data_IF_365157194055
#
_entry.id   IF_365157194055
#
_cell.length_a   1.000
_cell.length_b   1.000
_cell.length_c   1.000
_cell.angle_alpha   90.00
_cell.angle_beta   90.00
_cell.angle_gamma   90.00
#
_symmetry.space_group_name_H-M   'P 1'
#
loop_
_entity.id
_entity.type
_entity.pdbx_description
1 polymer ?
#
# COMPACT_ATOMS: atom_id res chain seq x y z
N UNK A 1 -15.34 -2.55 -34.99
CA UNK A 1 -14.16 -2.26 -35.93
C UNK A 1 -13.72 -3.85 -36.63
N UNK A 2 -13.03 -3.86 -37.34
CA UNK A 2 -12.36 -5.19 -38.09
C UNK A 2 -11.20 -5.04 -38.01
N UNK A 3 -10.60 -6.52 -37.83
CA UNK A 3 -8.67 -6.70 -37.96
C UNK A 3 -8.85 -7.45 -39.98
N UNK A 4 -8.13 -6.28 -40.22
CA UNK A 4 -7.84 -7.08 -42.05
C UNK A 4 -6.23 -6.62 -42.78
N UNK A 5 -6.07 -7.75 -43.42
CA UNK A 5 -4.76 -7.20 -44.36
C UNK A 5 -5.23 -6.50 -45.21
N UNK A 6 -4.90 -5.04 -45.44
CA UNK A 6 -4.62 -4.59 -46.89
C UNK A 6 -3.70 -3.97 -47.47
N UNK A 7 -4.17 -3.73 -48.76
CA UNK A 7 -2.84 -2.80 -49.40
C UNK A 7 -2.25 -1.73 -48.86
N UNK A 8 -1.32 -0.93 -48.54
CA UNK A 8 -0.69 -0.01 -48.11
C UNK A 8 -1.46 1.52 -48.02
N UNK A 9 -2.37 1.32 -49.46
CA UNK A 9 -3.06 2.75 -49.93
C UNK A 9 -4.46 2.06 -49.65
N UNK A 10 -4.97 1.22 -49.30
CA UNK A 10 -6.30 1.01 -48.79
C UNK A 10 -6.43 0.98 -47.35
N UNK A 11 -5.40 1.27 -46.77
CA UNK A 11 -5.49 1.27 -45.37
C UNK A 11 -5.21 2.34 -44.82
N UNK A 12 -5.18 3.47 -45.63
CA UNK A 12 -5.23 5.00 -45.09
C UNK A 12 -6.58 5.29 -44.37
N UNK A 13 -6.66 6.23 -42.81
CA UNK A 13 -7.51 6.16 -42.19
C UNK A 13 -8.12 4.86 -41.21
N UNK A 14 -7.21 4.21 -41.55
CA UNK A 14 -6.96 2.86 -39.82
C UNK A 14 -6.01 2.77 -39.78
N UNK A 15 -6.17 1.97 -37.64
CA UNK A 15 -4.83 1.94 -37.41
C UNK A 15 -4.05 0.66 -37.24
N UNK A 16 -2.87 0.63 -37.51
CA UNK A 16 -1.84 -0.48 -37.58
C UNK A 16 -2.11 -1.75 -36.28
N UNK A 17 -1.85 -2.83 -36.59
CA UNK A 17 -2.35 -3.80 -35.67
C UNK A 17 -1.56 -4.52 -35.01
N UNK A 18 -0.48 -4.57 -35.62
CA UNK A 18 1.12 -4.79 -35.37
C UNK A 18 2.36 -4.18 -35.81
N UNK A 19 3.61 -4.44 -35.25
CA UNK A 19 4.42 -3.48 -34.99
C UNK A 19 5.21 -3.86 -36.94
N UNK A 20 5.78 -3.03 -37.59
CA UNK A 20 6.55 -3.33 -38.76
C UNK A 20 7.70 -2.46 -38.07
N UNK A 21 8.81 -3.03 -38.61
CA UNK A 21 10.24 -2.54 -38.85
C UNK A 21 10.74 -2.57 -40.23
N UNK A 22 10.63 -1.52 -40.63
CA UNK A 22 11.50 -1.18 -41.70
C UNK A 22 12.37 -0.47 -41.30
N UNK A 23 13.45 -0.28 -42.68
CA UNK A 23 15.11 0.07 -42.92
C UNK A 23 15.26 1.73 -42.48
N UNK A 24 13.66 2.41 -42.87
CA UNK A 24 14.58 3.87 -42.16
C UNK A 24 13.66 3.98 -40.73
N UNK A 25 12.19 3.38 -40.78
CA UNK A 25 11.49 3.86 -39.47
C UNK A 25 10.95 2.59 -39.02
N UNK A 26 10.37 2.34 -37.80
CA UNK A 26 9.40 1.43 -37.28
C UNK A 26 8.63 2.44 -37.15
N UNK A 27 7.24 1.39 -37.93
CA UNK A 27 5.81 1.49 -37.50
C UNK A 27 5.35 0.87 -36.83
N UNK A 28 4.97 1.42 -35.30
CA UNK A 28 4.35 0.81 -33.88
C UNK A 28 3.04 0.07 -34.37
N UNK A 29 2.53 -0.53 -33.54
CA UNK A 29 1.43 -1.08 -33.55
C UNK A 29 0.65 0.11 -32.60
N UNK A 30 -0.80 0.68 -33.36
CA UNK A 30 -1.68 1.34 -32.59
C UNK A 30 -1.04 2.80 -33.47
N UNK A 31 -0.16 2.34 -34.60
CA UNK A 31 -0.05 3.84 -35.26
C UNK A 31 -1.02 4.21 -36.09
N UNK A 32 -1.96 5.08 -36.09
CA UNK A 32 -2.85 5.78 -37.33
C UNK A 32 -2.22 6.03 -38.39
N UNK A 33 -3.15 5.47 -39.41
CA UNK A 33 -2.62 5.33 -40.95
C UNK A 33 -2.46 6.91 -41.80
N UNK A 34 -1.42 7.40 -41.68
CA UNK A 34 -1.48 9.09 -42.55
C UNK A 34 -0.80 8.53 -43.85
N UNK A 35 -0.97 9.48 -44.51
CA UNK A 35 -0.33 9.28 -45.72
C UNK A 35 0.71 9.26 -46.18
N UNK A 36 1.50 9.81 -45.07
CA UNK A 36 3.03 9.91 -44.72
C UNK A 36 3.13 8.21 -44.51
N UNK A 37 2.77 7.45 -43.33
CA UNK A 37 2.53 6.17 -42.72
C UNK A 37 2.32 5.04 -44.16
N UNK A 38 1.87 5.53 -45.26
CA UNK A 38 1.42 4.83 -46.52
C UNK A 38 3.11 4.86 -47.36
N UNK A 39 3.21 6.01 -47.32
CA UNK A 39 4.39 6.43 -47.92
C UNK A 39 5.61 5.14 -47.42
N UNK A 40 6.04 5.87 -45.98
CA UNK A 40 7.22 4.74 -45.62
C UNK A 40 6.95 3.03 -45.46
N UNK A 41 5.29 2.65 -46.09
CA UNK A 41 4.89 0.95 -46.04
C UNK A 41 5.38 1.12 -46.95
N UNK A 42 5.26 1.92 -48.72
CA UNK A 42 5.52 1.33 -49.53
C UNK A 42 6.98 1.29 -50.03
N UNK A 43 7.75 2.23 -49.56
CA UNK A 43 8.92 2.60 -49.44
C UNK A 43 9.91 1.15 -48.95
N UNK A 44 9.54 0.61 -47.61
CA UNK A 44 9.74 -0.21 -46.81
C UNK A 44 9.37 -1.46 -47.73
N UNK A 45 8.83 -1.68 -48.82
CA UNK A 45 8.17 -3.27 -49.49
C UNK A 45 7.42 -3.63 -49.21
N UNK A 46 6.34 -3.32 -48.27
CA UNK A 46 5.11 -3.94 -47.56
C UNK A 46 4.06 -3.91 -48.28
N UNK A 47 3.97 -5.27 -49.03
CA UNK A 47 2.73 -5.35 -50.19
C UNK A 47 0.95 -5.90 -48.85
N UNK A 48 1.28 -6.16 -47.56
CA UNK A 48 0.52 -6.00 -46.66
C UNK A 48 0.62 -6.04 -44.98
N UNK A 49 -0.45 -5.27 -44.64
CA UNK A 49 -0.71 -4.59 -43.58
C UNK A 49 -1.60 -4.51 -43.14
N UNK A 50 -1.81 -5.46 -41.43
CA UNK A 50 -2.71 -5.62 -40.69
C UNK A 50 -3.15 -4.42 -40.27
N UNK A 51 -4.48 -4.51 -40.27
CA UNK A 51 -4.98 -3.03 -39.57
C UNK A 51 -6.32 -3.21 -38.87
N UNK A 52 -6.48 -2.05 -38.22
CA UNK A 52 -7.81 -2.14 -37.29
C UNK A 52 -8.71 -1.10 -38.50
N UNK A 53 -9.55 -1.85 -38.97
CA UNK A 53 -10.46 -0.56 -39.72
C UNK A 53 -11.92 -0.47 -38.66
N UNK A 54 -12.29 1.03 -38.44
CA UNK A 54 -13.78 0.86 -38.18
C UNK A 54 -14.87 0.53 -39.03
N UNK A 55 -15.95 0.23 -38.26
CA UNK A 55 -17.08 -0.33 -38.45
C UNK A 55 -17.88 1.55 -38.48
N UNK A 56 -19.07 1.45 -39.43
CA UNK A 56 -19.76 2.66 -39.28
C UNK A 56 -20.20 2.86 -37.71
N UNK A 57 -20.22 4.01 -37.30
CA UNK A 57 -20.36 4.44 -36.09
C UNK A 57 -19.47 4.16 -34.60
N UNK A 58 -17.95 3.75 -35.34
CA UNK A 58 -16.60 3.14 -34.20
C UNK A 58 -16.56 4.46 -34.39
N UNK A 59 -15.63 4.31 -32.84
CA UNK A 59 -14.75 5.98 -32.64
C UNK A 59 -13.09 6.00 -32.48
N UNK A 60 -11.91 6.49 -32.36
CA UNK A 60 -10.69 5.84 -32.32
C UNK A 60 -10.78 5.75 -30.33
N UNK A 61 -10.00 5.34 -29.98
CA UNK A 61 -9.96 4.74 -28.72
C UNK A 61 -9.61 6.08 -27.71
N UNK A 62 -8.54 6.71 -28.34
CA UNK A 62 -8.54 8.42 -27.24
C UNK A 62 -9.11 9.48 -27.49
N UNK A 63 -9.98 9.39 -28.63
CA UNK A 63 -11.44 10.28 -28.85
C UNK A 63 -12.29 9.84 -27.95
N UNK A 64 -12.77 8.62 -27.99
CA UNK A 64 -13.45 7.96 -26.84
C UNK A 64 -13.46 7.97 -25.37
N UNK A 65 -11.88 7.75 -24.70
CA UNK A 65 -11.32 8.17 -23.64
C UNK A 65 -11.58 9.46 -23.60
N UNK A 66 -11.17 10.57 -24.08
CA UNK A 66 -11.19 11.90 -23.78
C UNK A 66 -12.89 12.32 -23.69
N UNK A 67 -13.34 11.53 -24.44
CA UNK A 67 -15.03 12.06 -24.21
C UNK A 67 -15.89 11.70 -23.03
N UNK A 68 -15.24 10.59 -22.21
CA UNK A 68 -15.35 9.82 -21.71
C UNK A 68 -15.40 10.79 -19.85
N UNK A 69 -13.90 10.88 -19.91
CA UNK A 69 -12.70 11.19 -19.01
C UNK A 69 -13.66 13.20 -19.12
N UNK A 70 -13.82 13.83 -19.67
CA UNK A 70 -14.33 15.11 -19.91
C UNK A 70 -15.80 15.03 -19.26
N UNK A 71 -16.46 14.10 -18.95
CA UNK A 71 -17.97 14.08 -18.44
C UNK A 71 -17.80 13.51 -16.70
N UNK A 72 -16.29 13.90 -16.31
CA UNK A 72 -15.78 13.24 -14.77
C UNK A 72 -15.22 14.64 -14.45
N UNK A 73 -16.11 14.81 -13.19
CA UNK A 73 -15.64 16.17 -12.53
C UNK A 73 -14.09 16.72 -11.83
N UNK A 74 -13.21 17.73 -12.54
CA UNK A 74 -12.08 17.85 -12.35
C UNK A 74 -11.59 18.66 -10.65
N UNK A 75 -12.23 18.73 -10.37
CA UNK A 75 -12.55 19.74 -9.13
C UNK A 75 -10.79 19.47 -8.54
N UNK A 76 -10.93 18.37 -7.63
CA UNK A 76 -10.29 17.91 -6.95
C UNK A 76 -8.76 16.56 -7.34
N UNK A 77 -8.86 16.84 -8.56
CA UNK A 77 -8.36 15.67 -9.74
C UNK A 77 -7.53 16.57 -11.01
N UNK A 78 -6.58 15.91 -10.70
CA UNK A 78 -5.48 15.79 -12.30
C UNK A 78 -5.98 14.26 -13.37
N UNK A 79 -6.54 15.34 -14.65
CA UNK A 79 -6.76 14.00 -15.74
C UNK A 79 -5.51 13.97 -16.84
N UNK A 80 -4.90 13.29 -17.17
CA UNK A 80 -3.78 13.04 -18.01
C UNK A 80 -4.35 13.35 -19.68
N UNK A 81 -4.15 14.00 -20.49
CA UNK A 81 -4.78 13.49 -21.99
C UNK A 81 -4.80 12.22 -22.20
N UNK A 82 -5.50 11.23 -22.89
CA UNK A 82 -5.81 10.08 -23.69
C UNK A 82 -4.42 9.84 -24.79
N UNK A 83 -4.57 8.55 -24.37
CA UNK A 83 -3.08 8.12 -25.33
C UNK A 83 -3.39 6.33 -25.33
N UNK A 84 -3.22 6.15 -25.87
CA UNK A 84 -3.51 4.51 -26.76
C UNK A 84 -4.82 4.07 -25.79
N UNK A 85 -5.74 4.95 -25.86
CA UNK A 85 -7.20 4.62 -24.87
C UNK A 85 -7.06 4.59 -23.72
N UNK A 86 -6.33 5.35 -22.98
CA UNK A 86 -5.71 5.18 -21.58
C UNK A 86 -5.96 6.83 -21.26
N UNK A 87 -6.94 6.75 -20.18
CA UNK A 87 -6.65 8.03 -19.05
C UNK A 87 -6.39 7.51 -17.82
N UNK A 88 -5.97 8.66 -17.60
CA UNK A 88 -5.25 8.25 -15.99
C UNK A 88 -5.73 9.28 -15.24
N UNK A 89 -6.73 8.71 -13.65
CA UNK A 89 -6.92 9.88 -12.66
C UNK A 89 -6.15 10.13 -11.43
N UNK A 90 -5.33 11.44 -11.44
CA UNK A 90 -4.46 11.58 -10.46
C UNK A 90 -5.19 12.39 -9.22
N UNK A 91 -5.04 12.49 -7.84
CA UNK A 91 -5.29 13.27 -6.94
C UNK A 91 -4.41 15.21 -6.50
N UNK A 92 -5.01 15.56 -6.62
CA UNK A 92 -4.59 16.95 -6.35
C UNK A 92 -3.99 16.97 -4.81
N UNK A 93 -4.18 16.60 -4.42
CA UNK A 93 -4.30 16.61 -2.84
C UNK A 93 -4.37 15.31 -1.62
N UNK A 94 -3.79 15.08 -0.88
CA UNK A 94 -3.57 14.08 0.04
C UNK A 94 -5.04 13.85 0.41
N UNK A 95 -6.03 12.89 0.33
CA UNK A 95 -7.73 12.83 0.41
C UNK A 95 -7.62 10.95 0.37
N UNK A 96 -9.48 11.00 0.86
CA UNK A 96 -9.81 9.56 0.40
C UNK A 96 -10.72 9.63 -0.73
N UNK A 97 -10.80 8.33 -0.82
CA UNK A 97 -11.87 8.15 -2.41
C UNK A 97 -12.63 7.84 -2.07
N UNK A 98 -14.10 8.04 -2.26
CA UNK A 98 -15.07 7.18 -1.98
C UNK A 98 -16.11 7.12 -3.74
N UNK A 99 -16.71 6.26 -3.29
CA UNK A 99 -17.34 5.88 -4.94
C UNK A 99 -18.47 4.85 -4.71
N UNK A 100 -19.65 4.90 -5.52
CA UNK A 100 -21.29 3.87 -5.20
C UNK A 100 -20.36 2.62 -6.42
N UNK A 101 -19.70 1.64 -5.49
CA UNK A 101 -19.79 -0.26 -6.12
C UNK A 101 -20.65 -0.45 -7.37
N UNK A 102 -21.93 0.17 -7.32
CA UNK A 102 -22.67 -0.45 -8.25
C UNK A 102 -22.91 0.48 -9.64
N UNK A 103 -21.66 1.93 -9.26
CA UNK A 103 -22.10 3.21 -10.39
C UNK A 103 -21.05 2.51 -11.08
N UNK A 104 -19.74 2.42 -10.72
CA UNK A 104 -18.78 1.77 -11.17
C UNK A 104 -18.99 0.53 -12.07
N UNK A 105 -19.83 -0.13 -11.39
CA UNK A 105 -20.18 -1.81 -12.32
C UNK A 105 -21.14 -1.42 -13.12
N UNK A 106 -22.13 -0.46 -13.13
CA UNK A 106 -23.26 0.12 -14.37
C UNK A 106 -21.67 0.51 -15.47
N UNK A 107 -21.02 1.29 -14.77
CA UNK A 107 -20.08 2.01 -16.21
C UNK A 107 -19.26 0.40 -16.80
N UNK A 108 -18.97 -0.28 -16.08
CA UNK A 108 -18.33 -1.35 -16.52
C UNK A 108 -19.10 -2.87 -17.37
N UNK A 109 -20.24 -2.55 -17.33
CA UNK A 109 -21.19 -3.28 -17.76
C UNK A 109 -21.89 -3.01 -19.28
N UNK A 110 -21.45 -1.60 -19.33
CA UNK A 110 -21.65 -1.03 -20.98
C UNK A 110 -21.54 -1.81 -21.70
N UNK A 111 -19.79 -2.22 -22.34
CA UNK A 111 -19.39 -2.81 -23.01
C UNK A 111 -18.20 -3.23 -23.01
N UNK A 112 -17.99 -4.46 -23.71
CA UNK A 112 -16.41 -5.05 -22.87
C UNK A 112 -15.17 -3.97 -23.44
N UNK A 113 -15.35 -3.16 -24.34
CA UNK A 113 -14.44 -2.39 -24.95
C UNK A 113 -13.94 -1.16 -24.22
N UNK A 114 -14.88 -1.10 -22.89
CA UNK A 114 -14.70 0.17 -21.80
C UNK A 114 -14.57 -0.17 -20.65
N UNK A 115 -13.39 -0.33 -19.71
CA UNK A 115 -12.59 -0.53 -18.37
C UNK A 115 -12.53 0.49 -17.22
N UNK A 116 -13.28 0.86 -17.08
CA UNK A 116 -12.73 1.44 -15.75
C UNK A 116 -12.41 1.08 -14.20
N UNK A 117 -11.13 1.27 -13.75
CA UNK A 117 -10.41 1.00 -12.55
C UNK A 117 -10.39 1.67 -11.60
N UNK A 118 -10.66 1.73 -10.41
CA UNK A 118 -10.68 2.88 -9.25
C UNK A 118 -9.77 2.07 -7.80
N UNK A 119 -9.57 3.11 -6.80
CA UNK A 119 -8.10 2.40 -6.07
C UNK A 119 -9.58 1.68 -5.01
N UNK A 120 -9.65 1.28 -4.04
CA UNK A 120 -10.58 1.12 -2.82
C UNK A 120 -11.38 2.15 -2.33
N UNK A 121 -12.90 1.44 -2.22
CA UNK A 121 -13.46 2.59 -1.29
C UNK A 121 -12.62 3.30 0.20
N UNK A 122 -13.01 4.33 -0.04
CA UNK A 122 -11.76 5.00 1.45
C UNK A 122 -10.60 4.95 1.51
N UNK A 123 -9.76 4.82 0.41
CA UNK A 123 -8.28 4.63 0.17
C UNK A 123 -7.82 5.70 0.75
N UNK A 124 -6.56 6.13 1.11
CA UNK A 124 -5.77 7.34 1.72
C UNK A 124 -4.80 7.28 0.24
N UNK A 125 -5.09 8.39 -0.50
CA UNK A 125 -4.19 8.40 -1.29
C UNK A 125 -3.12 9.93 -1.56
N UNK A 126 -1.87 9.71 -1.68
CA UNK A 126 -1.53 11.08 -2.04
C UNK A 126 -1.38 11.95 -2.84
N UNK A 127 -0.77 13.05 -2.78
CA UNK A 127 -0.76 13.89 -3.94
C UNK A 127 0.23 13.27 -4.97
N UNK A 128 -0.44 13.90 -6.46
CA UNK A 128 -0.62 12.89 -7.75
C UNK A 128 -0.54 12.00 -7.83
N UNK A 129 -1.01 10.94 -6.92
CA UNK A 129 -0.87 9.50 -7.18
C UNK A 129 -2.29 9.10 -7.46
N UNK A 130 -2.21 7.99 -8.33
CA UNK A 130 -3.38 7.35 -9.00
C UNK A 130 -4.75 6.99 -8.60
N UNK A 131 -5.69 7.66 -8.49
CA UNK A 131 -6.98 6.88 -8.06
C UNK A 131 -7.78 6.26 -8.91
N UNK A 132 -7.80 6.28 -10.40
CA UNK A 132 -8.88 6.15 -11.12
C UNK A 132 -7.91 6.02 -12.74
N UNK A 133 -8.20 5.28 -13.12
CA UNK A 133 -8.03 4.50 -14.47
C UNK A 133 -9.19 4.54 -15.57
N UNK A 134 -9.07 4.92 -17.19
CA UNK A 134 -9.85 4.77 -17.77
C UNK A 134 -9.23 4.17 -18.97
N UNK A 135 -9.96 2.97 -19.71
CA UNK A 135 -8.90 2.13 -20.87
C UNK A 135 -10.11 1.42 -22.04
N UNK A 136 -9.85 2.40 -23.17
CA UNK A 136 -10.93 1.72 -24.33
C UNK A 136 -9.86 0.62 -24.58
N UNK A 137 -10.79 -0.76 -24.72
CA UNK A 137 -9.43 -1.89 -24.58
C UNK A 137 -9.03 -2.07 -26.48
N UNK A 138 -9.95 -1.90 -27.03
CA UNK A 138 -9.94 -2.07 -28.76
C UNK A 138 -9.43 -0.43 -29.42
N UNK A 139 -8.71 -0.81 -30.41
CA UNK A 139 -8.52 0.95 -31.42
C UNK A 139 -9.86 1.65 -31.15
N UNK A 140 -10.81 0.85 -31.57
CA UNK A 140 -12.22 1.65 -32.09
C UNK A 140 -13.25 0.97 -31.38
N UNK A 141 -14.09 1.94 -30.76
CA UNK A 141 -15.72 1.21 -29.78
C UNK A 141 -16.58 2.02 -30.72
N UNK A 142 -17.71 1.44 -30.27
CA UNK A 142 -18.47 2.05 -30.92
C UNK A 142 -19.42 3.44 -29.76
N UNK A 143 -19.47 4.63 -30.74
CA UNK A 143 -19.86 5.82 -30.09
C UNK A 143 -21.39 5.27 -29.47
N UNK A 144 -22.22 5.01 -29.46
CA UNK A 144 -23.36 4.66 -28.70
C UNK A 144 -22.77 3.73 -27.26
N UNK A 145 -21.51 3.40 -26.74
CA UNK A 145 -21.55 2.84 -25.53
C UNK A 145 -20.85 3.78 -24.97
N UNK A 146 -20.06 5.30 -25.31
CA UNK A 146 -19.51 6.03 -25.18
C UNK A 146 -20.72 7.05 -24.93
N UNK A 147 -21.90 7.19 -25.31
CA UNK A 147 -22.76 7.91 -25.41
C UNK A 147 -23.99 7.39 -23.76
N UNK A 148 -24.17 5.50 -23.91
CA UNK A 148 -24.18 5.30 -22.53
C UNK A 148 -23.80 5.66 -21.12
N UNK A 149 -21.86 5.41 -21.35
CA UNK A 149 -21.31 5.79 -20.32
C UNK A 149 -21.44 7.45 -19.67
N UNK A 150 -22.01 8.12 -20.51
CA UNK A 150 -22.19 9.51 -20.62
C UNK A 150 -23.55 9.83 -19.74
N UNK A 151 -24.26 9.37 -20.40
CA UNK A 151 -25.90 9.05 -20.03
C UNK A 151 -26.14 8.59 -18.47
N UNK A 152 -25.10 7.50 -17.60
CA UNK A 152 -25.00 6.98 -16.67
C UNK A 152 -24.27 8.45 -15.84
N UNK A 153 -23.04 9.02 -16.11
CA UNK A 153 -21.94 9.62 -15.52
C UNK A 153 -22.91 11.29 -15.13
N UNK A 154 -23.71 11.15 -16.13
CA UNK A 154 -25.02 12.85 -15.85
C UNK A 154 -26.08 12.56 -15.01
N UNK A 155 -26.11 11.28 -14.37
CA UNK A 155 -27.11 11.00 -13.38
C UNK A 155 -26.12 11.35 -12.33
N UNK A 156 -24.90 10.84 -11.91
CA UNK A 156 -24.40 10.56 -10.10
C UNK A 156 -22.91 10.78 -10.56
N UNK A 157 -22.12 11.46 -9.68
CA UNK A 157 -20.70 11.38 -9.54
C UNK A 157 -20.26 9.97 -9.42
N UNK A 158 -19.08 9.99 -10.68
CA UNK A 158 -18.97 8.36 -10.30
C UNK A 158 -17.49 8.05 -9.02
N UNK A 159 -17.06 8.90 -8.35
CA UNK A 159 -16.23 9.14 -7.33
C UNK A 159 -15.98 10.39 -6.70
N UNK A 160 -16.17 10.67 -5.35
CA UNK A 160 -15.77 11.94 -4.67
C UNK A 160 -14.91 11.33 -4.45
N UNK A 161 -14.14 12.72 -3.53
CA UNK A 161 -12.64 13.16 -3.40
C UNK A 161 -12.84 14.03 -2.35
N UNK A 162 -12.35 13.51 -0.82
CA UNK A 162 -12.27 13.99 0.60
C UNK A 162 -10.97 14.34 0.87
N UNK A 163 -10.61 15.67 0.39
CA UNK A 163 -9.17 16.65 0.96
C UNK A 163 -9.20 16.47 2.42
N UNK A 164 -8.33 16.04 2.88
CA UNK A 164 -7.89 16.35 4.29
C UNK A 164 -7.90 17.44 4.93
N UNK A 165 -8.70 17.91 6.40
CA UNK A 165 -8.64 19.31 7.29
C UNK A 165 -7.84 19.29 7.76
N UNK A 166 -7.07 20.38 8.36
CA UNK A 166 -6.33 20.22 9.36
C UNK A 166 -7.32 20.26 10.58
N UNK A 167 -7.33 19.40 11.59
CA UNK A 167 -8.10 19.03 13.07
C UNK A 167 -7.18 19.64 13.93
N UNK A 168 -8.16 20.38 15.15
CA UNK A 168 -7.18 20.39 16.55
C UNK A 168 -7.39 19.28 17.54
N UNK A 169 -6.11 18.63 17.33
CA UNK A 169 -6.40 17.28 18.07
C UNK A 169 -5.42 17.31 19.87
N UNK A 170 -6.19 16.81 20.65
CA UNK A 170 -5.54 16.53 21.69
C UNK A 170 -5.64 14.72 21.98
N UNK A 171 -4.12 14.21 22.94
CA UNK A 171 -4.12 12.99 23.36
C UNK A 171 -3.80 13.44 25.00
N UNK A 172 -5.04 12.39 25.39
CA UNK A 172 -4.66 11.76 26.62
C UNK A 172 -4.43 10.62 27.13
N UNK A 173 -3.22 10.45 28.45
CA UNK A 173 -2.84 9.48 28.23
C UNK A 173 -3.20 8.61 30.19
N UNK A 174 -4.04 7.66 30.43
CA UNK A 174 -3.66 7.74 31.53
C UNK A 174 -3.06 6.49 32.08
N UNK A 175 -2.89 6.44 33.41
CA UNK A 175 -1.57 5.62 33.78
C UNK A 175 -1.90 5.50 35.26
N UNK A 176 -1.24 3.88 35.45
CA UNK A 176 -1.61 3.45 36.81
C UNK A 176 0.73 3.79 37.35
N UNK A 177 0.45 4.12 38.90
CA UNK A 177 1.96 4.41 39.17
C UNK A 177 3.06 3.45 38.77
N UNK A 178 2.73 1.83 38.53
CA UNK A 178 3.54 1.09 37.97
C UNK A 178 4.48 1.37 37.19
N UNK A 179 3.12 1.55 35.93
CA UNK A 179 3.72 1.63 34.52
C UNK A 179 4.86 2.55 34.27
N UNK A 180 5.73 1.62 33.07
CA UNK A 180 7.01 2.40 32.41
C UNK A 180 6.44 3.90 31.68
N UNK A 181 7.13 4.65 32.06
CA UNK A 181 6.78 6.44 31.44
C UNK A 181 7.32 6.34 30.06
N UNK A 182 8.12 4.53 29.29
CA UNK A 182 8.66 4.79 28.10
C UNK A 182 7.57 4.47 27.30
N UNK A 183 6.20 3.80 27.61
CA UNK A 183 5.20 3.43 27.10
C UNK A 183 4.74 4.54 26.60
N UNK A 184 4.38 5.69 27.56
CA UNK A 184 3.05 7.10 27.11
C UNK A 184 4.10 7.84 26.53
N UNK A 185 6.03 8.03 26.06
CA UNK A 185 6.43 8.75 25.09
C UNK A 185 6.71 7.70 24.25
N UNK A 186 6.52 6.31 23.65
CA UNK A 186 6.42 5.64 22.51
C UNK A 186 4.50 5.94 22.09
N UNK A 187 3.48 5.87 22.88
CA UNK A 187 2.23 6.27 22.53
C UNK A 187 2.40 7.33 21.94
N UNK A 188 2.49 8.42 22.42
CA UNK A 188 2.99 9.77 21.88
C UNK A 188 3.31 10.15 20.63
N UNK A 189 4.84 9.34 20.92
CA UNK A 189 5.13 9.26 19.10
C UNK A 189 4.65 9.00 18.38
N UNK A 190 3.97 7.57 18.19
CA UNK A 190 3.63 7.09 17.03
C UNK A 190 2.09 7.79 16.72
N UNK A 191 1.27 8.44 17.84
CA UNK A 191 0.07 8.94 17.61
C UNK A 191 0.22 10.25 16.90
N UNK A 192 1.50 10.93 16.88
CA UNK A 192 2.22 12.26 16.76
C UNK A 192 2.58 12.07 15.29
N UNK A 193 3.26 10.81 14.87
CA UNK A 193 3.49 10.56 13.39
C UNK A 193 2.37 10.26 12.65
N UNK A 194 0.90 9.44 13.36
CA UNK A 194 0.02 9.22 12.22
C UNK A 194 -0.39 10.62 11.89
N UNK A 195 -0.85 11.56 13.12
CA UNK A 195 -1.40 12.63 12.90
C UNK A 195 -0.70 14.09 11.75
N UNK A 196 0.56 13.77 12.13
CA UNK A 196 1.30 14.66 11.05
C UNK A 196 1.16 13.82 9.72
N UNK A 197 1.22 12.81 8.94
CA UNK A 197 0.96 12.30 7.89
C UNK A 197 -0.57 12.61 7.43
N UNK A 198 -1.64 13.04 8.05
CA UNK A 198 -2.97 13.66 8.38
C UNK A 198 -2.84 14.72 8.26
N UNK A 199 -1.74 15.73 7.89
CA UNK A 199 -1.62 17.08 8.17
C UNK A 199 -2.34 17.77 9.51
N UNK A 200 -2.57 17.28 10.46
CA UNK A 200 -3.34 17.47 11.84
C UNK A 200 -2.55 17.32 12.94
N UNK A 201 -1.40 18.16 13.30
CA UNK A 201 -0.49 17.64 14.42
C UNK A 201 -1.37 17.66 15.73
N UNK A 202 -0.40 16.67 16.77
CA UNK A 202 -1.43 16.56 18.21
C UNK A 202 -0.53 18.21 18.94
N UNK A 203 -1.58 19.13 19.14
CA UNK A 203 -1.33 19.87 20.06
C UNK A 203 -1.12 19.74 21.24
N UNK A 204 -2.15 18.94 22.16
CA UNK A 204 -1.80 18.42 23.74
C UNK A 204 -1.55 17.27 23.85
N UNK A 205 -0.71 16.53 24.73
CA UNK A 205 -0.51 15.58 25.07
C UNK A 205 0.11 15.18 26.69
N UNK A 206 -1.32 14.91 27.39
CA UNK A 206 -1.15 15.24 28.83
C UNK A 206 -1.66 13.71 29.30
N UNK A 207 -0.63 12.82 30.64
CA UNK A 207 -0.52 12.18 30.79
C UNK A 207 -1.40 12.27 32.07
N UNK A 208 -1.96 11.62 32.68
CA UNK A 208 -3.25 11.44 34.32
C UNK A 208 -3.29 10.38 35.10
N UNK A 209 -3.52 10.24 36.12
CA UNK A 209 -3.71 9.08 36.55
C UNK A 209 -4.94 8.65 36.01
N UNK A 210 -5.25 7.08 36.42
CA UNK A 210 -6.05 6.32 35.69
C UNK A 210 -7.31 6.10 37.14
N UNK A 211 -7.88 7.68 37.22
CA UNK A 211 -9.45 7.63 37.90
C UNK A 211 -10.03 8.32 36.80
N UNK A 212 -11.24 8.29 37.39
CA UNK A 212 -12.22 9.17 36.92
C UNK A 212 -12.53 10.55 36.68
N UNK A 213 -12.09 11.10 38.02
CA UNK A 213 -12.00 12.04 38.58
C UNK A 213 -11.30 13.18 37.48
N UNK A 214 -9.71 12.47 37.45
CA UNK A 214 -8.43 13.20 36.46
C UNK A 214 -9.37 12.95 34.96
N UNK A 215 -9.64 12.06 34.81
CA UNK A 215 -10.38 11.96 33.42
C UNK A 215 -11.78 12.64 32.95
N UNK A 216 -12.28 12.75 33.64
CA UNK A 216 -13.82 13.49 33.42
C UNK A 216 -12.80 15.24 33.58
N UNK A 217 -12.53 15.92 34.13
CA UNK A 217 -11.30 17.23 34.78
C UNK A 217 -10.85 17.53 33.60
N UNK A 218 -9.85 16.36 32.78
CA UNK A 218 -8.70 16.67 31.33
C UNK A 218 -9.63 16.34 29.78
N UNK A 219 -10.92 15.32 29.93
CA UNK A 219 -11.56 15.58 28.95
C UNK A 219 -12.61 17.00 28.68
N UNK A 220 -12.61 18.20 29.74
CA UNK A 220 -13.09 19.46 29.82
C UNK A 220 -12.17 20.18 29.72
N UNK A 221 -11.14 20.14 30.02
CA UNK A 221 -10.28 20.89 30.05
C UNK A 221 -9.33 21.23 28.52
N UNK A 222 -9.75 19.88 27.79
CA UNK A 222 -8.99 19.49 26.21
C UNK A 222 -10.18 20.36 25.41
N UNK A 223 -11.62 20.21 25.69
CA UNK A 223 -12.27 20.69 25.21
C UNK A 223 -12.70 22.09 24.79
N UNK A 224 -12.71 22.94 26.05
CA UNK A 224 -12.35 24.17 26.17
C UNK A 224 -10.91 24.70 26.12
N UNK A 225 -9.94 23.83 25.39
CA UNK A 225 -9.01 24.10 24.77
C UNK A 225 -8.83 24.61 22.85
N UNK A 226 -10.35 23.49 22.74
CA UNK A 226 -10.47 23.63 21.54
C UNK A 226 -10.15 22.38 20.92
N UNK A 227 -10.21 21.67 21.56
CA UNK A 227 -10.05 20.25 20.64
C UNK A 227 -11.30 19.69 20.02
N UNK A 228 -10.86 19.27 18.30
CA UNK A 228 -11.91 18.70 17.26
C UNK A 228 -12.29 17.61 17.70
N UNK A 229 -10.78 17.08 18.13
CA UNK A 229 -10.79 15.77 18.43
C UNK A 229 -9.76 15.13 19.39
N UNK A 230 -10.47 14.48 20.39
CA UNK A 230 -9.97 14.15 22.13
C UNK A 230 -9.29 12.30 21.71
N UNK A 231 -8.44 12.37 21.51
CA UNK A 231 -7.58 10.77 21.70
C UNK A 231 -7.53 10.77 23.29
N UNK A 232 -8.00 9.15 23.55
CA UNK A 232 -8.01 8.80 24.91
C UNK A 232 -7.37 7.30 24.56
N UNK A 233 -6.16 7.44 25.58
CA UNK A 233 -5.29 5.67 25.57
C UNK A 233 -5.21 5.71 27.64
N UNK A 234 -6.42 4.41 27.22
CA UNK A 234 -6.47 4.14 28.76
C UNK A 234 -4.94 2.66 29.50
N UNK A 235 -4.89 3.19 30.37
CA UNK A 235 -3.97 2.45 30.63
C UNK A 235 -4.28 0.66 30.93
N UNK A 236 -5.47 0.72 30.97
CA UNK A 236 -6.55 -0.48 30.42
C UNK A 236 -7.35 -0.82 29.36
N UNK A 237 -8.00 -1.75 28.63
CA UNK A 237 -8.03 -1.46 27.51
C UNK A 237 -9.46 -1.08 27.58
N UNK A 238 -10.61 -0.89 26.94
CA UNK A 238 -11.86 -0.54 26.95
C UNK A 238 -12.55 -2.16 26.75
N UNK A 239 -13.18 -2.42 27.65
CA UNK A 239 -13.84 -3.85 27.26
C UNK A 239 -15.21 -4.01 27.57
N UNK A 240 -15.87 -3.09 28.68
CA UNK A 240 -17.21 -2.58 28.43
C UNK A 240 -17.75 -1.04 29.08
N UNK A 241 -18.82 -0.74 28.42
CA UNK A 241 -19.59 0.62 28.44
C UNK A 241 -19.47 0.91 30.01
N UNK A 242 -18.87 0.10 31.02
CA UNK A 242 -18.96 0.43 32.62
C UNK A 242 -17.31 1.07 32.88
N UNK A 243 -16.71 0.75 31.86
CA UNK A 243 -15.05 1.11 32.11
C UNK A 243 -14.76 2.54 32.48
N UNK A 244 -14.01 3.36 32.74
CA UNK A 244 -13.41 4.49 33.29
C UNK A 244 -13.64 5.52 31.65
N UNK A 245 -13.52 5.14 30.74
CA UNK A 245 -13.68 5.96 29.88
C UNK A 245 -14.85 6.51 29.14
N UNK A 246 -15.74 5.46 28.90
CA UNK A 246 -17.14 5.27 28.70
C UNK A 246 -17.53 6.09 29.74
N UNK A 247 -17.17 5.52 31.01
CA UNK A 247 -18.13 6.13 32.24
C UNK A 247 -17.80 8.11 32.22
N UNK A 248 -16.76 8.41 31.88
CA UNK A 248 -16.14 9.76 32.35
C UNK A 248 -17.02 10.59 31.18
N UNK A 249 -16.97 10.07 29.76
CA UNK A 249 -17.57 10.93 28.69
C UNK A 249 -18.80 11.14 28.84
N UNK A 250 -19.57 9.99 29.22
CA UNK A 250 -21.19 10.04 29.64
C UNK A 250 -21.26 11.00 31.01
N UNK A 251 -20.27 11.24 31.95
CA UNK A 251 -20.34 12.07 33.41
C UNK A 251 -20.35 13.63 32.52
N UNK A 252 -19.39 13.23 31.86
CA UNK A 252 -19.39 14.87 31.39
C UNK A 252 -20.39 15.53 29.85
N UNK A 253 -21.02 15.20 29.87
CA UNK A 253 -22.57 15.09 29.10
C UNK A 253 -22.31 14.96 27.89
N UNK A 254 -21.31 14.25 26.96
CA UNK A 254 -21.18 13.34 26.44
C UNK A 254 -21.94 12.06 25.94
N UNK A 255 -22.03 11.60 24.92
CA UNK A 255 -22.67 10.60 24.61
C UNK A 255 -21.64 9.01 23.51
N UNK A 256 -22.03 8.17 23.81
CA UNK A 256 -21.16 7.70 23.08
C UNK A 256 -21.94 6.78 21.59
N UNK A 257 -21.05 6.85 20.87
CA UNK A 257 -21.79 6.64 19.54
C UNK A 257 -21.95 5.00 19.56
N UNK A 258 -20.53 4.56 19.09
CA UNK A 258 -20.19 3.40 19.31
C UNK A 258 -18.79 2.78 19.94
N UNK A 259 -19.27 1.47 20.46
CA UNK A 259 -18.56 0.54 21.32
C UNK A 259 -17.94 -0.31 20.46
N UNK A 260 -17.08 -0.70 20.23
CA UNK A 260 -16.06 -1.85 19.05
C UNK A 260 -16.17 -1.44 17.97
N UNK A 261 -15.40 -1.89 17.26
CA UNK A 261 -15.14 -1.70 15.96
C UNK A 261 -14.81 -3.54 14.96
N UNK A 262 -15.82 -3.49 14.02
CA UNK A 262 -15.55 -4.72 13.46
C UNK A 262 -14.10 -4.62 12.23
N UNK A 263 -12.66 -4.38 13.07
CA UNK A 263 -11.78 -4.03 12.42
C UNK A 263 -10.80 -4.71 12.98
N UNK A 264 -9.98 -5.51 12.53
CA UNK A 264 -8.86 -6.41 13.62
C UNK A 264 -7.37 -6.62 12.89
N UNK A 265 -6.55 -5.86 13.31
CA UNK A 265 -6.68 -4.89 14.66
C UNK A 265 -7.63 -3.70 14.64
N UNK A 266 -7.86 -3.93 15.79
CA UNK A 266 -8.77 -1.88 16.07
C UNK A 266 -9.93 -2.63 16.75
N UNK A 267 -10.50 -3.48 17.29
CA UNK A 267 -11.96 -4.05 17.99
C UNK A 267 -12.45 -3.42 19.02
N UNK A 268 -11.58 -3.05 20.32
CA UNK A 268 -11.85 -2.35 21.39
C UNK A 268 -11.60 -0.88 21.10
N UNK A 269 -12.42 -0.42 19.95
CA UNK A 269 -12.10 0.99 20.01
C UNK A 269 -13.22 1.80 20.27
N UNK A 270 -13.54 2.80 21.17
CA UNK A 270 -14.44 3.56 21.41
C UNK A 270 -14.76 4.89 20.37
N UNK A 271 -15.86 4.88 19.95
CA UNK A 271 -16.38 6.46 19.37
C UNK A 271 -17.39 7.38 20.79
N UNK A 272 -16.88 8.44 21.35
CA UNK A 272 -18.21 9.31 21.53
C UNK A 272 -17.60 10.33 20.95
N UNK A 273 -19.25 11.60 21.80
CA UNK A 273 -18.94 13.10 21.40
C UNK A 273 -19.49 13.09 22.37
N UNK A 274 -19.27 14.81 22.70
CA UNK A 274 -19.62 15.94 23.54
C UNK A 274 -19.25 17.08 22.78
N UNK A 275 -20.93 17.66 22.07
CA UNK A 275 -20.97 18.93 21.39
C UNK A 275 -20.45 18.83 20.22
N UNK A 276 -19.30 19.63 19.24
CA UNK A 276 -18.48 19.53 18.05
C UNK A 276 -17.34 18.41 18.48
N UNK A 277 -17.13 18.04 19.41
CA UNK A 277 -15.35 17.18 19.70
C UNK A 277 -16.05 15.87 19.52
N UNK A 278 -15.00 15.23 18.76
CA UNK A 278 -15.08 13.77 18.66
C UNK A 278 -14.28 13.17 19.75
N UNK A 279 -15.05 12.01 20.20
CA UNK A 279 -13.60 11.56 21.59
C UNK A 279 -13.78 9.56 20.84
N UNK A 280 -12.41 9.68 20.63
CA UNK A 280 -11.95 8.10 20.36
C UNK A 280 -11.48 7.42 21.73
N UNK A 281 -12.04 6.28 22.30
CA UNK A 281 -10.98 5.48 23.15
C UNK A 281 -10.02 4.52 22.25
N UNK A 282 -9.20 5.09 22.28
CA UNK A 282 -8.25 4.46 21.52
C UNK A 282 -7.77 3.06 21.62
N UNK A 283 -8.00 1.49 20.89
CA UNK A 283 -7.70 0.07 21.32
C UNK A 283 -5.72 0.64 21.62
N UNK A 284 -5.62 -0.91 22.05
CA UNK A 284 -4.04 -1.33 22.67
C UNK A 284 -2.97 -1.70 21.57
N UNK A 285 -3.54 -1.72 20.34
CA UNK A 285 -3.17 -2.00 19.34
C UNK A 285 -2.77 -0.62 18.59
N UNK A 286 -3.57 0.13 18.12
CA UNK A 286 -2.93 2.02 18.25
C UNK A 286 -1.59 2.35 18.91
N UNK A 287 -1.29 1.90 19.80
CA UNK A 287 0.46 1.99 20.17
C UNK A 287 0.92 1.70 19.24
N UNK A 288 1.14 0.87 18.12
CA UNK A 288 1.68 0.11 17.05
C UNK A 288 1.89 1.00 16.51
N UNK A 289 2.76 1.28 15.59
CA UNK A 289 2.66 2.57 14.17
C UNK A 289 2.38 1.20 12.99
N UNK A 290 1.60 0.10 13.34
CA UNK A 290 0.89 -0.72 12.35
C UNK A 290 -0.18 -0.27 12.04
N UNK A 291 -0.54 -0.65 10.52
CA UNK A 291 -2.16 -0.06 10.42
C UNK A 291 -3.22 -1.08 11.09
N UNK A 292 -4.02 -0.11 11.49
CA UNK A 292 -5.33 -0.80 12.74
C UNK A 292 -6.79 -0.46 11.99
N UNK A 293 -7.46 -0.76 12.80
CA UNK A 293 -8.87 -0.45 12.32
C UNK A 293 -9.06 1.71 12.95
N UNK A 294 -8.21 1.62 14.29
CA UNK A 294 -8.35 3.19 14.62
C UNK A 294 -7.43 4.15 13.42
N UNK A 295 -6.96 3.82 12.60
CA UNK A 295 -6.37 4.76 11.32
C UNK A 295 -7.20 5.11 10.19
N UNK A 296 -8.05 4.10 9.95
CA UNK A 296 -9.42 4.17 9.25
C UNK A 296 -10.39 5.15 9.75
N UNK A 297 -10.53 5.01 10.72
CA UNK A 297 -11.58 5.91 11.87
C UNK A 297 -10.96 6.89 11.96
N UNK A 298 -9.48 7.63 12.14
CA UNK A 298 -9.00 8.89 12.04
C UNK A 298 -8.64 9.69 10.90
N UNK A 299 -9.31 8.48 9.83
CA UNK A 299 -8.46 9.29 8.63
C UNK A 299 -9.94 10.14 7.96
N UNK A 300 -11.11 9.06 8.19
CA UNK A 300 -12.47 9.51 8.38
C UNK A 300 -12.74 10.65 8.67
N UNK A 301 -12.59 11.00 10.09
CA UNK A 301 -12.21 12.27 10.98
C UNK A 301 -11.99 13.36 10.55
N UNK A 302 -10.80 13.08 10.09
CA UNK A 302 -10.32 14.23 9.38
C UNK A 302 -10.44 15.22 8.05
N UNK A 303 -11.19 13.44 7.40
CA UNK A 303 -11.05 14.11 6.37
C UNK A 303 -12.61 14.85 6.25
N UNK A 304 -13.50 14.78 7.38
CA UNK A 304 -14.87 15.16 7.54
C UNK A 304 -15.50 14.76 7.20
N UNK A 305 -15.85 12.83 7.35
CA UNK A 305 -16.78 12.19 6.80
C UNK A 305 -17.28 12.49 7.47
N UNK A 306 -18.88 11.96 7.78
CA UNK A 306 -19.39 11.77 8.71
C UNK A 306 -19.34 10.19 9.33
N UNK A 307 -18.83 9.87 10.43
CA UNK A 307 -19.26 8.54 11.31
C UNK A 307 -20.53 8.20 11.84
N UNK A 308 -21.30 7.09 10.92
CA UNK A 308 -22.07 6.43 11.72
C UNK A 308 -21.93 4.59 11.44
N UNK A 309 -23.12 4.62 12.02
CA UNK A 309 -23.01 2.81 12.55
C UNK A 309 -22.95 1.82 11.32
N UNK A 310 -24.03 2.16 10.03
CA UNK A 310 -23.66 1.71 8.80
C UNK A 310 -21.90 1.90 8.24
N UNK A 311 -21.62 2.66 8.55
CA UNK A 311 -19.81 2.88 7.79
C UNK A 311 -19.02 2.39 8.53
N UNK A 312 -19.47 2.59 9.63
CA UNK A 312 -18.65 1.40 10.64
C UNK A 312 -18.66 -0.01 10.68
N UNK A 313 -20.16 -0.01 10.23
CA UNK A 313 -20.44 -1.76 10.08
C UNK A 313 -19.68 -2.29 9.14
N UNK A 314 -19.93 -1.41 7.68
CA UNK A 314 -19.27 -1.67 6.27
C UNK A 314 -17.97 -1.86 6.47
N UNK A 315 -17.10 -1.57 7.45
CA UNK A 315 -15.45 -1.62 7.66
C UNK A 315 -15.39 -3.09 7.82
N UNK A 316 -15.98 -4.19 8.28
CA UNK A 316 -15.85 -5.68 8.64
C UNK A 316 -15.87 -5.98 7.22
N UNK A 317 -16.12 -5.66 6.06
CA UNK A 317 -16.14 -6.11 4.95
C UNK A 317 -14.14 -5.90 4.78
N UNK A 318 -13.07 -6.21 4.50
CA UNK A 318 -11.95 -6.44 4.42
C UNK A 318 -11.09 -5.59 5.87
N UNK A 319 -11.94 -5.81 7.17
CA UNK A 319 -11.56 -5.69 8.31
C UNK A 319 -10.53 -6.15 9.18
N UNK A 320 -10.19 -7.51 8.07
CA UNK A 320 -8.81 -8.34 8.64
C UNK A 320 -8.12 -7.54 8.55
N UNK A 321 -6.87 -6.84 8.85
CA UNK A 321 -6.09 -6.15 8.63
C UNK A 321 -4.80 -7.26 8.71
N UNK A 322 -4.45 -7.98 9.91
CA UNK A 322 -3.66 -9.12 10.39
C UNK A 322 -2.80 -9.41 8.75
N UNK A 323 -1.83 -9.55 8.67
CA UNK A 323 -0.91 -10.79 7.83
C UNK A 323 -0.97 -11.89 7.82
N UNK A 324 -1.75 -12.38 6.52
CA UNK A 324 -1.66 -14.14 6.12
C UNK A 324 -0.76 -14.49 5.38
N UNK A 325 -0.39 -15.60 5.78
CA UNK A 325 0.71 -15.56 4.28
C UNK A 325 0.11 -15.20 3.05
N UNK A 326 -0.84 -15.73 2.49
CA UNK A 326 -2.16 -15.68 1.35
C UNK A 326 -1.84 -14.35 1.27
N UNK A 327 -1.84 -13.19 1.51
CA UNK A 327 -1.82 -11.94 1.33
C UNK A 327 -1.31 -10.93 1.49
N UNK A 328 0.14 -10.64 0.52
CA UNK A 328 1.06 -10.00 0.73
C UNK A 328 0.51 -8.53 0.87
N UNK A 329 1.68 -7.77 1.79
CA UNK A 329 1.21 -6.35 1.78
C UNK A 329 0.98 -5.50 0.80
N UNK A 330 0.43 -4.87 0.35
CA UNK A 330 -0.02 -3.38 -0.26
C UNK A 330 1.76 -2.88 -1.15
N UNK A 331 1.40 -3.17 -2.44
CA UNK A 331 2.97 -2.66 -3.02
C UNK A 331 3.55 -1.23 -2.19
N UNK A 332 2.63 -0.51 -2.53
CA UNK A 332 3.61 0.83 -1.87
C UNK A 332 4.18 0.91 -0.08
N UNK A 333 3.32 -0.31 0.66
CA UNK A 333 4.57 -0.98 1.82
C UNK A 333 5.86 -2.09 1.71
N UNK A 334 5.97 -2.60 0.47
CA UNK A 334 6.43 -4.09 -0.42
C UNK A 334 7.79 -3.16 -0.85
N UNK A 335 7.66 -1.72 -0.90
CA UNK A 335 8.75 -0.91 -0.81
C UNK A 335 9.97 -0.22 0.01
N UNK A 336 9.31 -0.33 1.38
CA UNK A 336 9.70 -0.32 2.55
C UNK A 336 10.13 -1.37 3.21
N UNK A 337 9.82 -2.22 3.08
CA UNK A 337 10.53 -3.61 3.06
C UNK A 337 11.69 -3.90 2.48
N UNK A 338 12.48 -3.24 2.50
CA UNK A 338 13.59 -4.91 2.16
C UNK A 338 13.52 -6.03 2.52
N UNK A 339 12.55 -6.60 1.62
CA UNK A 339 12.96 -8.15 2.10
C UNK A 339 14.36 -8.53 2.77
N UNK A 340 14.40 -8.46 3.76
CA UNK A 340 15.82 -9.03 4.48
C UNK A 340 15.60 -10.64 4.21
N UNK A 341 16.79 -10.63 2.84
CA UNK A 341 16.88 -11.79 2.47
C UNK A 341 17.46 -12.87 3.73
N UNK A 342 16.60 -13.46 3.88
CA UNK A 342 17.44 -14.40 5.07
C UNK A 342 18.64 -15.26 4.53
N UNK A 343 19.61 -14.78 5.15
CA UNK A 343 21.03 -15.29 5.08
C UNK A 343 21.53 -16.53 5.94
N UNK A 344 21.24 -17.36 5.31
CA UNK A 344 21.79 -18.54 5.57
C UNK A 344 23.22 -18.95 5.87
N UNK A 345 23.72 -18.84 6.76
CA UNK A 345 25.40 -19.15 7.32
C UNK A 345 25.81 -20.40 8.04
N UNK A 346 26.23 -20.82 7.34
CA UNK A 346 26.85 -22.41 7.75
C UNK A 346 28.23 -22.51 8.90
N UNK A 347 27.70 -23.43 9.69
CA UNK A 347 28.58 -22.82 10.96
C UNK A 347 29.18 -24.65 10.79
N UNK A 348 31.16 -24.32 10.46
CA UNK A 348 31.77 -25.85 11.09
C UNK A 348 32.32 -25.96 12.39
N UNK A 349 32.02 -27.10 13.66
CA UNK A 349 32.50 -27.04 14.12
C UNK A 349 33.42 -27.49 14.90
N UNK A 350 35.04 -26.86 14.78
CA UNK A 350 36.03 -27.72 14.46
C UNK A 350 36.90 -27.17 16.14
N UNK A 351 36.58 -27.17 16.82
CA UNK A 351 37.17 -26.63 18.39
C UNK A 351 37.47 -27.93 18.87
N UNK A 352 37.22 -28.91 19.06
CA UNK A 352 37.28 -30.45 19.64
C UNK A 352 38.31 -30.40 20.05
N UNK A 353 38.63 -31.28 21.34
CA UNK A 353 40.23 -31.50 21.57
C UNK A 353 40.63 -32.90 21.01
N UNK A 354 40.11 -33.66 20.19
CA UNK A 354 40.35 -34.85 19.74
C UNK A 354 40.85 -35.80 20.83
N UNK A 355 40.77 -35.84 21.94
CA UNK A 355 40.65 -36.60 23.34
C UNK A 355 41.06 -38.67 23.14
N UNK A 356 40.03 -38.61 21.85
CA UNK A 356 39.74 -40.37 21.87
C UNK A 356 40.89 -40.61 20.80
N UNK A 357 41.64 -39.91 20.23
CA UNK A 357 42.43 -39.94 19.14
C UNK A 357 44.38 -39.53 19.81
N UNK A 358 44.18 -39.81 20.92
CA UNK A 358 45.78 -39.50 21.83
C UNK A 358 46.51 -37.90 21.62
N UNK A 359 47.00 -37.67 21.44
CA UNK A 359 47.94 -36.44 20.79
C UNK A 359 47.45 -35.75 19.38
N UNK A 360 46.89 -36.60 17.96
CA UNK A 360 46.36 -36.38 16.95
C UNK A 360 45.06 -35.83 16.57
N UNK A 361 45.11 -34.58 16.50
CA UNK A 361 44.48 -33.69 15.88
C UNK A 361 43.03 -34.37 14.72
N UNK A 362 41.72 -35.42 14.49
CA UNK A 362 41.54 -36.08 13.76
C UNK A 362 41.32 -35.46 12.53
N UNK A 363 40.83 -33.67 13.46
CA UNK A 363 40.29 -32.60 11.95
C UNK A 363 41.20 -32.50 10.81
N UNK A 364 42.79 -32.58 11.01
CA UNK A 364 43.96 -32.68 10.39
C UNK A 364 44.42 -33.65 9.54
N UNK A 365 43.80 -34.86 10.11
CA UNK A 365 43.90 -36.02 8.99
C UNK A 365 43.23 -36.41 7.82
N UNK A 366 43.88 -36.89 6.95
CA UNK A 366 43.86 -36.54 5.71
C UNK A 366 42.98 -37.98 5.45
N UNK A 367 41.57 -37.53 4.69
CA UNK A 367 40.49 -38.41 3.71
C UNK A 367 40.81 -37.78 2.27
N UNK A 368 41.57 -38.69 1.63
CA UNK A 368 41.46 -38.71 0.30
C UNK A 368 43.04 -37.78 0.26
N UNK A 369 42.55 -36.85 -0.54
CA UNK A 369 43.93 -35.66 -0.96
C UNK A 369 43.89 -34.08 -0.11
N UNK A 370 42.64 -34.74 1.12
CA UNK A 370 42.94 -33.45 1.91
C UNK A 370 42.37 -33.42 3.19
N UNK A 371 42.69 -32.93 4.21
CA UNK A 371 41.89 -32.99 5.69
C UNK A 371 40.75 -33.12 5.61
N UNK A 372 40.39 -33.42 6.77
CA UNK A 372 38.66 -33.47 7.04
C UNK A 372 38.47 -32.13 7.36
N UNK A 373 39.07 -31.31 7.85
CA UNK A 373 38.65 -30.08 7.89
C UNK A 373 38.33 -29.05 6.70
N UNK A 374 39.07 -29.59 5.74
CA UNK A 374 39.31 -29.03 4.62
C UNK A 374 38.36 -29.76 3.72
N UNK A 375 37.85 -30.89 3.60
CA UNK A 375 37.37 -31.66 2.85
C UNK A 375 35.57 -30.92 3.56
N UNK A 376 35.45 -31.30 4.58
CA UNK A 376 33.73 -30.32 5.02
C UNK A 376 33.67 -29.36 4.76
N UNK A 377 34.85 -28.53 4.47
CA UNK A 377 34.65 -26.64 3.99
C UNK A 377 34.20 -26.65 2.97
N UNK A 378 34.74 -27.51 2.04
CA UNK A 378 34.58 -27.64 0.79
C UNK A 378 33.22 -28.40 0.41
N UNK A 379 33.05 -28.90 0.81
CA UNK A 379 31.78 -29.37 0.68
C UNK A 379 30.70 -28.15 0.97
N UNK A 380 30.45 -27.89 2.34
CA UNK A 380 29.86 -26.53 2.90
C UNK A 380 29.66 -25.71 2.08
N UNK A 381 30.49 -25.05 1.15
CA UNK A 381 31.10 -24.20 0.31
C UNK A 381 30.39 -24.66 -1.22
N UNK A 382 29.97 -25.74 -1.83
CA UNK A 382 29.12 -26.31 -2.34
C UNK A 382 27.93 -26.11 -2.16
N UNK A 383 27.45 -25.80 -1.12
CA UNK A 383 26.05 -25.55 -0.47
C UNK A 383 25.39 -24.43 -1.27
N UNK A 384 24.14 -24.17 -0.98
CA UNK A 384 23.20 -22.78 -1.19
C UNK A 384 23.40 -22.05 -0.05
N UNK A 385 24.31 -21.44 0.29
CA UNK A 385 24.74 -20.54 1.64
C UNK A 385 25.49 -19.55 0.97
N UNK A 386 24.74 -18.19 2.24
CA UNK A 386 25.36 -16.99 1.70
C UNK A 386 26.87 -16.56 2.54
N UNK A 387 27.08 -17.31 3.67
CA UNK A 387 28.31 -17.27 4.15
C UNK A 387 28.84 -18.59 5.05
N UNK A 388 29.97 -19.36 5.14
CA UNK A 388 30.33 -20.08 5.93
C UNK A 388 31.53 -19.31 7.19
N UNK A 389 31.08 -19.94 8.33
CA UNK A 389 32.04 -20.08 9.04
C UNK A 389 32.95 -21.16 9.70
N UNK A 390 34.06 -20.79 10.43
CA UNK A 390 34.48 -22.12 10.80
C UNK A 390 34.86 -21.87 12.76
N UNK A 391 34.32 -22.77 13.54
CA UNK A 391 34.78 -22.38 14.77
C UNK A 391 36.45 -22.91 15.22
N UNK A 392 37.54 -22.47 15.46
CA UNK A 392 38.44 -23.34 15.29
C UNK A 392 38.56 -23.48 17.18
N UNK A 393 39.57 -24.09 17.61
CA UNK A 393 39.86 -24.37 19.12
C UNK A 393 41.22 -24.91 19.15
N UNK A 394 41.40 -26.26 19.73
CA UNK A 394 42.70 -26.76 19.70
C UNK A 394 43.63 -27.21 18.39
N UNK A 395 44.72 -26.62 18.59
CA UNK A 395 45.41 -26.98 17.35
C UNK A 395 44.67 -25.53 16.34
N UNK A 396 44.22 -24.31 16.21
CA UNK A 396 43.72 -23.55 15.81
C UNK A 396 44.74 -22.67 14.73
N UNK A 397 46.24 -22.81 14.68
CA UNK A 397 46.79 -22.32 13.59
C UNK A 397 47.14 -23.45 12.31
N UNK A 398 46.95 -24.81 12.98
CA UNK A 398 47.35 -25.82 11.67
C UNK A 398 45.89 -25.94 10.86
N UNK A 399 44.86 -25.78 11.60
CA UNK A 399 43.43 -26.02 10.91
C UNK A 399 43.30 -24.80 9.79
N UNK A 400 44.24 -23.73 10.49
CA UNK A 400 43.90 -22.66 9.08
C UNK A 400 44.78 -22.58 8.21
N UNK A 401 45.70 -23.07 8.13
CA UNK A 401 46.93 -23.65 6.83
C UNK A 401 46.38 -24.20 6.07
N UNK A 402 45.39 -25.25 6.69
CA UNK A 402 44.96 -26.05 5.75
C UNK A 402 43.39 -25.55 5.36
N UNK A 403 42.66 -24.95 5.36
CA UNK A 403 41.01 -24.88 4.87
C UNK A 403 41.31 -23.57 4.48
N UNK A 404 42.40 -22.51 4.62
CA UNK A 404 42.69 -21.46 3.84
C UNK A 404 43.39 -21.55 2.46
N UNK A 405 42.59 -21.24 1.21
CA UNK A 405 43.79 -21.14 0.13
C UNK A 405 43.96 -19.68 -0.14
N UNK A 406 44.28 -18.55 0.56
CA UNK A 406 44.81 -17.90 0.37
C UNK A 406 45.45 -17.13 1.62
N UNK A 407 46.78 -16.56 1.25
CA UNK A 407 47.05 -15.25 2.53
C UNK A 407 46.58 -14.38 2.89
N UNK A 408 45.29 -13.97 1.73
CA UNK A 408 44.53 -12.56 2.40
C UNK A 408 43.52 -12.67 3.05
N UNK A 409 43.21 -14.50 3.28
CA UNK A 409 41.53 -14.98 3.97
C UNK A 409 42.58 -14.78 5.73
N UNK A 410 43.43 -14.73 6.26
CA UNK A 410 43.63 -14.37 7.30
C UNK A 410 43.86 -13.21 8.13
N UNK A 411 43.09 -12.13 7.53
CA UNK A 411 43.36 -10.93 7.82
C UNK A 411 42.16 -10.40 8.70
N UNK A 412 40.78 -11.20 8.73
CA UNK A 412 39.03 -10.86 9.36
C UNK A 412 39.22 -11.13 10.42
N UNK A 413 39.66 -12.14 11.06
CA UNK A 413 39.20 -12.34 12.59
C UNK A 413 40.20 -12.08 13.65
N UNK A 414 40.07 -11.04 14.17
CA UNK A 414 40.41 -10.50 15.39
C UNK A 414 39.07 -9.81 15.86
#
# INVERSE_FOLDING_TARGET
>A
MKILGLDPQESLGSVVAQTYNLPEKTISKGTFVTSEIVGYLKEGGVQNILCAVPDNGDIHEDEAANIISNAIDRSHIYIDSASTGRVNFKSRSLCLVRYKRDLIKKVNLVDESIAFSIVEHNQLIAKNDLIATLKIIPFFTQKKFVDQVIKILAKDDLFEIYSLKKKEVALIQTCFEWQKKSIFTATSNVTRGRLEALGSPLKKDTLIPHDHKSLCSEIESSIDSGAQVLLISGASAITDRSDYIPKAILAVGGEIIQFGLAVDPGNLLLIGQKGSTTIIGMPGCARSPKLNGFDWVLQLLIANIPINKEELADMGAGGLLMEIASRPLPRALAKSIKKREKKIMGIILAAGNSTRMGKDNKLLRNIGDASLVRNTAVEMLKSDLDSCSIVLGYQSDNCLLYTSPSPRDRQKSR
#
